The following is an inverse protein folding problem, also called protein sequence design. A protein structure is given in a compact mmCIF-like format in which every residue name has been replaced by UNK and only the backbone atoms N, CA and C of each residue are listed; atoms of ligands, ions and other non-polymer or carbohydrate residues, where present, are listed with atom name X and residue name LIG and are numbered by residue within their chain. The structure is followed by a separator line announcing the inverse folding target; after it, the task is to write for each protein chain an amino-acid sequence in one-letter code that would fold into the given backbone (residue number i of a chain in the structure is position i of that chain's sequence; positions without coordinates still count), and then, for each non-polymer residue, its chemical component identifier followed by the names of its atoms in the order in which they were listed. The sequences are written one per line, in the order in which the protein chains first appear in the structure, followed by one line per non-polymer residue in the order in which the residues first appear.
data_IF_502607579082
#
_entry.id   IF_502607579082
#
_cell.length_a   1.000
_cell.length_b   1.000
_cell.length_c   1.000
_cell.angle_alpha   90.00
_cell.angle_beta   90.00
_cell.angle_gamma   90.00
#
_symmetry.space_group_name_H-M   'P 1'
#
loop_
_entity.id
_entity.type
_entity.pdbx_description
1 polymer ?
#
# COMPACT_ATOMS: atom_id res chain seq x y z
N UNK A 1 7.76 3.49 16.68
CA UNK A 1 7.16 1.90 16.55
C UNK A 1 8.29 1.66 15.11
N UNK A 2 8.52 2.20 13.99
CA UNK A 2 9.21 1.89 13.01
C UNK A 2 11.30 1.97 13.13
N UNK A 3 11.73 2.62 14.05
CA UNK A 3 13.15 2.24 14.59
C UNK A 3 13.19 1.71 15.25
N UNK A 4 12.56 0.69 16.28
CA UNK A 4 12.19 -0.27 17.14
C UNK A 4 12.39 -1.14 16.44
N UNK A 5 11.39 -1.75 15.97
CA UNK A 5 11.20 -3.22 14.86
C UNK A 5 11.75 -3.40 13.67
N UNK A 6 12.14 -2.00 12.42
CA UNK A 6 12.51 -2.29 11.75
C UNK A 6 13.96 -1.74 11.34
N UNK A 7 14.66 -1.15 12.04
CA UNK A 7 16.28 -0.32 11.89
C UNK A 7 15.73 0.46 10.83
N UNK A 8 14.44 1.13 11.20
CA UNK A 8 14.49 2.22 10.17
C UNK A 8 14.18 2.06 8.47
N UNK A 9 14.00 0.65 8.32
CA UNK A 9 14.18 0.52 6.98
C UNK A 9 12.40 -0.23 6.83
N UNK A 10 12.00 0.62 5.87
CA UNK A 10 10.63 0.22 5.18
C UNK A 10 10.50 -1.26 4.44
N UNK A 11 9.74 -2.14 4.65
CA UNK A 11 9.72 -3.25 3.83
C UNK A 11 9.23 -3.33 2.26
N UNK A 12 9.66 -3.72 1.36
CA UNK A 12 9.32 -4.16 0.03
C UNK A 12 7.77 -4.55 -0.26
N UNK A 13 7.50 -5.22 1.13
CA UNK A 13 6.49 -6.62 0.35
C UNK A 13 4.94 -5.71 1.35
N UNK A 14 3.95 -6.01 0.60
CA UNK A 14 2.70 -5.46 1.27
C UNK A 14 2.39 -6.16 2.52
N UNK A 15 2.39 -7.69 2.20
CA UNK A 15 2.39 -8.76 3.73
C UNK A 15 2.72 -7.72 4.80
N UNK A 16 4.16 -7.40 4.48
CA UNK A 16 4.87 -7.00 6.01
C UNK A 16 4.70 -5.51 6.37
N UNK A 17 3.93 -4.86 5.04
CA UNK A 17 3.62 -3.44 5.65
C UNK A 17 1.93 -3.84 6.19
N UNK A 18 1.21 -4.35 5.62
CA UNK A 18 -0.26 -4.82 6.35
C UNK A 18 -0.10 -5.20 7.84
N UNK A 19 1.35 -5.56 8.46
CA UNK A 19 1.32 -6.06 9.67
C UNK A 19 1.44 -4.74 10.80
N UNK A 20 1.47 -3.50 10.13
CA UNK A 20 1.81 -2.36 10.83
C UNK A 20 0.42 -2.08 11.25
N UNK A 21 0.29 -1.66 12.25
CA UNK A 21 -1.04 -0.82 12.94
C UNK A 21 -1.26 0.35 11.79
N UNK A 22 -2.60 0.36 11.58
CA UNK A 22 -2.94 1.83 10.70
C UNK A 22 -2.37 1.87 8.79
N UNK A 23 -1.22 0.60 8.98
CA UNK A 23 -1.23 0.60 7.42
C UNK A 23 -2.00 -0.64 6.50
N UNK A 24 -3.28 0.32 5.86
CA UNK A 24 -3.86 -0.47 5.12
C UNK A 24 -3.97 -0.96 3.62
N UNK A 25 -4.01 -1.51 3.09
CA UNK A 25 -3.75 -2.21 1.47
C UNK A 25 -3.24 -0.95 0.05
N UNK A 26 -3.95 0.40 0.59
CA UNK A 26 -3.72 1.48 -0.29
C UNK A 26 -2.46 2.40 0.13
N UNK A 27 -2.35 2.10 1.20
CA UNK A 27 -0.99 2.98 2.32
C UNK A 27 0.35 1.92 1.68
N UNK A 28 0.12 1.15 2.35
CA UNK A 28 0.91 -0.24 1.76
C UNK A 28 1.81 0.18 0.47
N UNK A 29 0.77 0.07 -0.88
CA UNK A 29 0.93 0.42 -2.52
C UNK A 29 1.82 1.57 -2.61
N UNK A 30 1.04 2.63 -1.88
CA UNK A 30 1.70 3.67 -2.27
C UNK A 30 2.91 3.94 -1.41
N UNK A 31 3.42 3.48 -0.35
CA UNK A 31 4.44 3.35 -0.13
C UNK A 31 5.47 2.64 -0.83
N UNK A 32 5.28 1.54 -1.69
CA UNK A 32 5.84 0.66 -2.59
C UNK A 32 6.32 1.53 -3.76
N UNK A 33 5.18 1.91 -4.25
CA UNK A 33 5.49 3.01 -5.49
C UNK A 33 6.25 3.99 -5.50
N UNK A 34 6.01 5.17 -3.96
CA UNK A 34 6.90 5.91 -4.02
C UNK A 34 8.28 5.63 -3.73
N UNK A 35 8.79 4.79 -2.68
CA UNK A 35 9.81 4.53 -2.03
C UNK A 35 10.52 3.52 -2.73
N UNK A 36 10.04 2.50 -3.75
CA UNK A 36 10.64 1.55 -4.58
C UNK A 36 10.43 1.62 -5.79
N UNK A 37 10.00 2.50 -6.21
CA UNK A 37 9.00 2.39 -7.53
C UNK A 37 8.28 1.24 -7.93
N UNK A 38 7.95 0.22 -7.29
CA UNK A 38 7.02 -0.97 -7.60
C UNK A 38 5.83 -0.37 -7.62
N UNK A 39 5.18 -0.93 -8.76
CA UNK A 39 4.17 -0.20 -8.99
C UNK A 39 2.79 -1.04 -9.10
N UNK A 40 2.00 -1.48 -7.76
CA UNK A 40 1.22 -3.01 -7.36
C UNK A 40 -0.20 -2.77 -7.45
N UNK A 41 -0.38 -1.44 -7.91
CA UNK A 41 -1.79 -1.85 -8.51
C UNK A 41 -3.01 -0.98 -7.87
N UNK A 42 -2.46 0.15 -7.75
CA UNK A 42 -3.30 0.98 -6.42
C UNK A 42 -4.57 1.29 -6.90
N UNK A 43 -5.69 1.02 -6.91
CA UNK A 43 -7.11 1.44 -7.79
C UNK A 43 -7.56 1.92 -6.50
N UNK A 44 -7.80 3.26 -5.97
CA UNK A 44 -8.77 3.59 -4.62
C UNK A 44 -10.12 4.01 -5.19
N UNK A 45 -11.23 4.67 -4.61
CA UNK A 45 -12.36 4.46 -4.27
C UNK A 45 -12.67 5.30 -5.58
N UNK A 46 -11.72 7.23 -5.90
CA UNK A 46 -12.02 7.56 -7.13
C UNK A 46 -11.57 6.75 -8.41
N UNK A 47 -10.71 6.03 -8.52
CA UNK A 47 -10.57 5.26 -9.44
C UNK A 47 -11.16 4.15 -10.16
N UNK A 48 -11.76 3.91 -9.01
CA UNK A 48 -13.37 2.53 -9.03
C UNK A 48 -14.53 4.10 -9.90
N UNK A 49 -14.85 4.93 -8.60
CA UNK A 49 -15.71 5.47 -9.49
C UNK A 49 -15.54 6.41 -10.72
N UNK A 50 -14.51 6.70 -11.19
CA UNK A 50 -13.96 7.51 -12.75
C UNK A 50 -13.86 6.42 -13.70
N UNK A 51 -13.78 5.19 -12.76
CA UNK A 51 -13.42 3.74 -14.21
C UNK A 51 -14.45 3.26 -14.64
N UNK A 52 -15.97 3.35 -13.53
CA UNK A 52 -16.80 2.53 -13.96
C UNK A 52 -16.68 1.45 -12.89
N UNK A 53 -15.94 0.67 -12.53
CA UNK A 53 -15.04 -0.26 -11.76
C UNK A 53 -16.10 -0.42 -10.32
N UNK A 54 -17.82 -0.54 -10.85
CA UNK A 54 -18.32 -1.23 -9.77
C UNK A 54 -18.40 -2.51 -9.36
N UNK A 55 -17.24 -3.39 -10.22
CA UNK A 55 -17.51 -4.82 -8.98
C UNK A 55 -16.21 -5.50 -9.52
N UNK A 56 -15.42 -5.41 -8.38
CA UNK A 56 -14.61 -6.73 -8.55
C UNK A 56 -14.99 -7.65 -6.93
N UNK A 57 -15.52 -8.67 -7.14
CA UNK A 57 -15.74 -9.94 -5.77
C UNK A 57 -15.22 -9.20 -4.38
#
# INVERSE_FOLDING_TARGET
MLLARFRGKVRQKIAQLLQLPSVARKTATMVLRYAYGIDAGVIDTHAKRRWGLHRQN
#
